data_IF_473639435975
#
_entry.id   IF_473639435975
#
_cell.length_a   1.000
_cell.length_b   1.000
_cell.length_c   1.000
_cell.angle_alpha   90.00
_cell.angle_beta   90.00
_cell.angle_gamma   90.00
#
_symmetry.space_group_name_H-M   'P 1'
#
loop_
_entity.id
_entity.type
_entity.pdbx_description
1 polymer ?
#
# COMPACT_ATOMS: atom_id res chain seq x y z
N UNK A 1 11.01 -11.61 -8.79
CA UNK A 1 10.13 -11.78 -7.98
C UNK A 1 10.85 -11.93 -6.71
N UNK A 2 10.86 -11.43 -5.63
CA UNK A 2 11.32 -11.67 -4.75
C UNK A 2 11.44 -12.41 -3.89
N UNK A 3 12.21 -13.15 -3.49
CA UNK A 3 12.45 -14.86 -2.74
C UNK A 3 12.50 -14.46 -1.67
N UNK A 4 12.38 -15.16 -0.59
CA UNK A 4 12.92 -14.88 0.65
C UNK A 4 11.63 -15.15 2.12
N UNK A 5 11.58 -15.22 3.18
CA UNK A 5 10.46 -15.20 4.10
C UNK A 5 9.78 -14.40 4.46
N UNK A 6 10.05 -13.06 4.02
CA UNK A 6 9.36 -11.91 3.84
C UNK A 6 7.98 -12.09 3.31
N UNK A 7 8.45 -12.52 2.22
CA UNK A 7 7.56 -12.84 0.93
C UNK A 7 7.06 -13.94 1.08
N UNK A 8 6.99 -14.74 1.74
CA UNK A 8 6.07 -15.71 2.39
C UNK A 8 5.23 -15.26 3.24
N UNK A 9 5.21 -14.25 4.21
CA UNK A 9 4.36 -13.68 4.65
C UNK A 9 3.45 -12.51 3.95
N UNK A 10 4.07 -11.97 3.09
CA UNK A 10 3.16 -10.77 1.98
C UNK A 10 2.01 -12.36 1.09
N UNK A 11 2.52 -13.15 1.00
CA UNK A 11 1.61 -14.29 0.05
C UNK A 11 0.51 -15.03 1.17
N UNK A 12 0.91 -15.59 2.47
CA UNK A 12 -0.19 -15.66 3.43
C UNK A 12 -1.09 -14.69 4.07
N UNK A 13 -1.27 -13.47 3.80
CA UNK A 13 -1.56 -11.98 3.53
C UNK A 13 -2.39 -12.05 2.66
N UNK A 14 -2.23 -11.97 1.30
CA UNK A 14 -2.65 -11.89 0.22
C UNK A 14 -3.82 -13.29 0.76
N UNK A 15 -3.63 -14.75 0.81
CA UNK A 15 -4.55 -15.58 0.64
C UNK A 15 -5.68 -15.48 2.09
N UNK A 16 -5.30 -14.82 3.02
CA UNK A 16 -6.06 -13.98 3.89
C UNK A 16 -6.71 -13.18 3.42
N UNK A 17 -6.34 -12.18 2.55
CA UNK A 17 -7.29 -10.96 1.98
C UNK A 17 -8.45 -11.82 1.24
N UNK A 18 -7.95 -12.61 0.20
CA UNK A 18 -8.98 -13.22 -0.51
C UNK A 18 -10.15 -13.91 0.06
N UNK A 19 -9.67 -14.37 1.11
CA UNK A 19 -10.68 -15.08 2.27
C UNK A 19 -11.30 -14.28 2.98
N UNK A 20 -11.30 -12.90 3.06
CA UNK A 20 -11.71 -11.93 3.56
C UNK A 20 -12.62 -10.42 2.82
N UNK A 21 -12.50 -10.62 2.20
CA UNK A 21 -13.03 -9.58 0.51
C UNK A 21 -14.63 -9.64 0.59
N UNK A 22 -15.53 -10.33 1.91
CA UNK A 22 -16.92 -10.28 2.04
C UNK A 22 -17.27 -9.06 2.77
N UNK A 23 -18.72 -8.83 2.69
CA UNK A 23 -19.01 -7.50 3.88
C UNK A 23 -19.23 -8.25 4.75
N UNK A 24 -18.67 -9.49 5.47
CA UNK A 24 -18.92 -9.51 6.67
C UNK A 24 -17.30 -9.32 7.79
N UNK A 25 -16.54 -9.15 6.67
CA UNK A 25 -15.40 -9.01 7.45
C UNK A 25 -14.66 -7.46 6.62
N UNK A 26 -14.92 -6.66 6.89
CA UNK A 26 -14.54 -5.48 6.34
C UNK A 26 -13.41 -4.92 7.25
N UNK A 27 -13.40 -5.02 8.44
CA UNK A 27 -12.52 -4.59 8.95
C UNK A 27 -11.22 -5.37 9.15
N UNK A 28 -11.51 -6.56 9.51
CA UNK A 28 -10.01 -7.30 8.85
C UNK A 28 -9.05 -7.38 7.67
N UNK A 29 -10.09 -6.85 6.62
CA UNK A 29 -9.94 -6.81 5.23
C UNK A 29 -8.91 -5.51 5.55
N UNK A 30 -9.24 -4.14 6.08
CA UNK A 30 -8.67 -3.09 6.34
C UNK A 30 -6.82 -3.52 6.76
N UNK A 31 -6.98 -4.36 7.97
CA UNK A 31 -6.02 -4.55 8.90
C UNK A 31 -5.16 -5.20 8.10
N UNK A 32 -5.19 -6.56 7.19
CA UNK A 32 -5.01 -7.36 6.47
C UNK A 32 -4.39 -6.48 5.26
N UNK A 33 -5.05 -5.52 4.43
CA UNK A 33 -4.53 -4.31 3.54
C UNK A 33 -3.10 -3.34 3.57
N UNK A 34 -3.12 -3.33 5.34
CA UNK A 34 -2.53 -2.79 5.79
C UNK A 34 -1.10 -3.08 6.04
N UNK A 35 -1.34 -4.14 6.47
CA UNK A 35 0.06 -5.05 6.51
C UNK A 35 0.88 -5.69 5.19
N UNK A 36 0.07 -5.86 4.31
CA UNK A 36 0.46 -6.35 3.01
C UNK A 36 1.19 -5.15 2.55
N UNK A 37 0.70 -3.44 2.37
CA UNK A 37 1.10 -2.65 2.31
C UNK A 37 2.31 -2.10 2.75
N UNK A 38 2.28 -2.29 3.52
CA UNK A 38 3.50 -1.78 4.83
C UNK A 38 4.83 -2.93 4.71
N UNK A 39 4.78 -4.23 4.70
CA UNK A 39 5.47 -4.54 4.02
C UNK A 39 6.04 -5.35 2.76
N UNK A 40 5.19 -5.29 1.89
CA UNK A 40 5.67 -4.51 0.37
C UNK A 40 6.08 -3.28 0.18
N UNK A 41 6.09 -2.80 0.98
CA UNK A 41 6.56 -0.84 0.70
C UNK A 41 8.22 -1.08 1.37
N UNK A 42 7.95 -1.43 2.73
CA UNK A 42 9.52 -1.74 3.10
C UNK A 42 10.23 -2.82 2.28
N UNK A 43 9.92 -3.92 1.90
CA UNK A 43 10.82 -4.78 1.07
C UNK A 43 11.11 -4.14 -0.46
N UNK A 44 10.68 -3.30 -1.04
CA UNK A 44 10.62 -2.56 -2.10
C UNK A 44 11.81 -1.22 -1.81
N UNK A 45 11.55 -0.90 -0.62
CA UNK A 45 12.66 0.35 -0.32
C UNK A 45 14.22 -0.37 0.31
N UNK A 46 14.31 -1.34 1.10
CA UNK A 46 15.43 -2.70 1.23
C UNK A 46 15.96 -2.35 -0.39
N UNK A 47 15.19 -2.93 -1.02
CA UNK A 47 15.84 -3.67 -2.64
C UNK A 47 16.10 -2.87 -3.18
N UNK A 48 15.92 -1.38 -3.19
CA UNK A 48 15.82 -0.23 -3.72
C UNK A 48 17.13 0.92 -3.32
N UNK A 49 17.67 0.36 -1.71
CA UNK A 49 18.61 1.26 -1.48
C UNK A 49 17.66 2.48 -1.04
N UNK A 50 16.48 2.62 -0.92
CA UNK A 50 15.92 3.39 -0.23
C UNK A 50 16.07 3.52 1.16
N UNK A 51 16.43 4.62 2.46
CA UNK A 51 16.53 4.65 3.70
C UNK A 51 14.73 4.58 4.45
N UNK A 52 14.88 3.67 5.49
CA UNK A 52 13.68 3.59 6.16
C UNK A 52 13.64 4.42 7.06
N UNK A 53 14.84 5.18 7.93
CA UNK A 53 14.59 6.36 8.76
C UNK A 53 14.58 7.24 8.17
N UNK A 54 14.40 8.91 8.65
CA UNK A 54 14.55 10.17 8.63
C UNK A 54 16.05 10.27 8.58
N UNK A 55 16.00 12.08 8.36
CA UNK A 55 17.69 12.18 8.42
C UNK A 55 18.19 12.93 9.96
N UNK A 56 16.79 12.80 10.91
CA UNK A 56 17.33 12.82 12.67
C UNK A 56 17.70 11.09 13.06
N UNK A 57 17.29 10.22 12.07
CA UNK A 57 17.19 8.94 12.59
C UNK A 57 16.35 7.94 12.95
N UNK A 58 15.26 9.13 13.31
CA UNK A 58 13.93 8.49 13.52
C UNK A 58 13.41 7.31 12.40
N UNK A 59 12.43 6.50 12.48
CA UNK A 59 11.68 5.83 11.89
C UNK A 59 10.60 6.69 10.78
N UNK A 60 10.42 6.12 9.57
CA UNK A 60 9.70 6.70 8.79
C UNK A 60 8.26 6.05 9.06
N UNK A 61 7.05 7.23 8.93
CA UNK A 61 5.38 6.65 9.19
C UNK A 61 5.12 5.98 8.05
N UNK A 62 4.13 5.02 7.82
CA UNK A 62 3.82 4.53 6.65
C UNK A 62 3.68 5.55 5.22
N UNK A 63 2.87 6.39 5.75
CA UNK A 63 2.58 7.14 4.44
C UNK A 63 4.02 8.33 3.82
N UNK A 64 5.08 8.00 4.65
CA UNK A 64 6.49 8.67 4.34
C UNK A 64 7.19 7.69 3.31
N UNK A 65 7.17 6.53 3.84
CA UNK A 65 7.75 5.13 2.99
C UNK A 65 7.02 4.84 1.75
N UNK A 66 5.69 5.50 1.60
CA UNK A 66 4.62 5.01 -0.08
C UNK A 66 5.45 6.12 -0.71
N UNK A 67 4.95 7.58 0.00
CA UNK A 67 5.63 9.11 -0.64
C UNK A 67 6.98 8.29 -1.32
N UNK A 68 8.03 7.79 -1.04
CA UNK A 68 9.09 7.48 -1.31
C UNK A 68 9.26 6.84 -2.19
N UNK A 69 8.90 5.44 -1.98
CA UNK A 69 8.43 4.53 -3.15
C UNK A 69 7.71 5.22 -3.72
N UNK A 70 7.06 5.90 -4.45
CA UNK A 70 6.09 6.40 -5.47
C UNK A 70 7.12 7.38 -5.97
N UNK A 71 7.97 8.17 -5.54
CA UNK A 71 8.76 9.01 -5.75
C UNK A 71 9.91 8.28 -6.86
N UNK A 72 10.51 6.96 -6.64
CA UNK A 72 11.17 6.59 -6.90
C UNK A 72 10.87 5.49 -8.06
N UNK A 73 9.63 5.00 -8.26
CA UNK A 73 9.05 4.46 -9.41
C UNK A 73 8.36 6.02 -10.30
N UNK A 74 8.28 7.02 -9.87
CA UNK A 74 8.41 8.25 -11.07
C UNK A 74 9.64 7.76 -11.28
N UNK A 75 11.03 7.79 -11.42
CA UNK A 75 12.13 7.66 -11.91
C UNK A 75 12.26 6.55 -12.61
N UNK A 76 12.09 5.42 -12.26
CA UNK A 76 11.60 4.02 -13.31
C UNK A 76 10.49 3.59 -13.62
N UNK A 77 10.30 4.64 -15.28
CA UNK A 77 9.80 4.45 -16.05
C UNK A 77 9.54 2.81 -16.60
N UNK A 78 8.56 2.06 -16.88
CA UNK A 78 8.61 0.58 -17.68
C UNK A 78 8.86 0.96 -18.86
N UNK A 79 9.54 -0.17 -19.71
CA UNK A 79 9.67 -0.45 -20.93
C UNK A 79 8.07 -0.36 -21.56
N UNK A 80 7.88 0.61 -22.69
CA UNK A 80 6.77 0.70 -23.45
C UNK A 80 5.41 1.83 -22.83
N UNK A 81 6.00 2.45 -21.37
CA UNK A 81 5.09 3.48 -20.99
C UNK A 81 5.71 4.85 -21.28
N UNK A 82 4.82 5.66 -21.59
CA UNK A 82 5.43 7.11 -21.46
C UNK A 82 5.72 7.58 -20.23
N UNK A 83 6.53 8.67 -19.86
CA UNK A 83 6.68 9.70 -18.15
C UNK A 83 5.36 10.00 -18.17
N UNK A 84 4.27 10.48 -19.13
CA UNK A 84 3.24 11.24 -18.09
C UNK A 84 1.83 10.50 -18.35
N UNK A 85 2.05 8.71 -19.32
CA UNK A 85 1.41 7.73 -18.61
C UNK A 85 1.34 7.23 -17.26
N UNK A 86 2.79 6.60 -17.04
CA UNK A 86 3.19 6.08 -15.89
C UNK A 86 3.37 7.20 -14.53
N UNK A 87 3.19 8.24 -14.95
CA UNK A 87 2.81 9.23 -13.42
C UNK A 87 1.44 8.83 -13.37
N UNK A 88 0.56 9.49 -14.64
CA UNK A 88 -1.55 8.99 -14.30
C UNK A 88 -1.29 7.73 -13.49
N UNK A 89 -0.72 6.79 -13.72
CA UNK A 89 -0.61 5.32 -13.47
C UNK A 89 -0.44 5.31 -12.09
N UNK A 90 0.80 6.21 -11.42
CA UNK A 90 1.19 6.69 -9.55
C UNK A 90 0.72 7.16 -8.87
N UNK A 91 0.21 8.06 -9.85
CA UNK A 91 -0.48 9.65 -8.65
C UNK A 91 -1.53 9.16 -8.07
N UNK A 92 -2.70 8.35 -8.70
CA UNK A 92 -4.02 8.09 -8.24
C UNK A 92 -3.88 6.94 -7.13
N UNK A 93 -3.09 6.11 -7.44
CA UNK A 93 -3.06 5.08 -5.62
C UNK A 93 -1.99 6.01 -4.88
N UNK A 94 -1.07 6.85 -5.34
CA UNK A 94 -1.12 8.00 -3.94
C UNK A 94 -1.58 9.03 -3.12
N UNK A 95 -2.65 9.20 -4.38
CA UNK A 95 -3.81 9.94 -3.32
C UNK A 95 -5.00 9.07 -3.00
N UNK A 96 -5.02 7.94 -3.60
CA UNK A 96 -6.15 6.69 -2.71
C UNK A 96 -5.19 6.59 -1.08
N UNK A 97 -3.68 6.28 -1.25
CA UNK A 97 -3.06 5.96 0.21
C UNK A 97 -2.62 7.11 1.09
N UNK A 98 -2.49 8.12 0.84
CA UNK A 98 -2.16 9.18 0.84
C UNK A 98 -3.02 10.52 1.53
N UNK A 99 -4.35 10.69 0.81
CA UNK A 99 -5.08 11.63 1.23
C UNK A 99 -6.31 11.19 2.44
N UNK A 100 -6.39 11.77 3.38
CA UNK A 100 -7.43 11.01 4.21
C UNK A 100 -9.10 11.06 4.11
N UNK A 101 -9.49 11.39 3.43
CA UNK A 101 -10.96 11.28 2.65
C UNK A 101 -11.44 10.17 2.30
N UNK A 102 -10.02 8.90 1.26
CA UNK A 102 -10.40 7.78 1.24
C UNK A 102 -10.19 6.82 1.99
N UNK A 103 -10.61 5.87 1.87
CA UNK A 103 -11.07 4.75 2.61
C UNK A 103 -9.59 3.58 3.10
N UNK A 104 -8.73 3.65 1.65
CA UNK A 104 -7.49 2.93 2.07
C UNK A 104 -6.30 4.17 2.46
N UNK A 105 -7.01 5.20 2.47
CA UNK A 105 -4.92 5.99 2.99
C UNK A 105 -5.09 5.80 4.67
N UNK A 106 -3.98 5.33 4.52
CA UNK A 106 -2.92 5.45 5.91
C UNK A 106 -3.46 6.26 6.81
N UNK A 107 -4.02 7.38 7.35
CA UNK A 107 -4.65 7.75 7.94
C UNK A 107 -6.27 7.33 8.69
N UNK A 108 -6.94 6.50 7.64
CA UNK A 108 -8.45 5.72 7.48
C UNK A 108 -8.09 4.58 8.30
N UNK A 109 -6.84 3.70 7.96
CA UNK A 109 -6.47 2.58 8.41
C UNK A 109 -6.15 2.64 9.36
N UNK A 110 -5.09 3.15 9.94
CA UNK A 110 -5.12 3.66 11.22
C UNK A 110 -6.28 3.99 12.13
N UNK A 111 -7.69 4.56 11.59
CA UNK A 111 -8.56 4.78 12.49
C UNK A 111 -9.28 3.37 12.60
N UNK A 112 -9.43 2.45 11.93
CA UNK A 112 -10.00 1.73 11.56
C UNK A 112 -9.55 0.34 12.97
N UNK A 113 -7.90 0.61 12.83
CA UNK A 113 -7.35 -0.25 13.65
C UNK A 113 -7.36 0.25 15.42
N UNK A 114 -7.57 1.73 15.14
CA UNK A 114 -6.77 1.99 16.44
C UNK A 114 -8.26 2.86 17.19
N UNK A 115 -9.26 2.93 16.69
CA UNK A 115 -10.88 3.41 17.34
C UNK A 115 -11.50 2.20 17.52
N UNK A 116 -12.28 2.46 18.43
CA UNK A 116 -13.08 1.65 19.23
C UNK A 116 -14.82 1.17 18.52
N UNK A 117 -14.97 2.65 17.76
CA UNK A 117 -16.21 3.25 17.22
C UNK A 117 -16.03 3.11 15.75
N UNK A 118 -14.91 2.70 15.15
CA UNK A 118 -14.73 2.91 13.55
C UNK A 118 -14.51 1.83 13.15
N UNK A 119 -15.76 1.31 12.04
CA UNK A 119 -15.87 0.13 11.34
C UNK A 119 -15.76 0.84 9.86
N UNK A 120 -15.43 -0.11 8.84
CA UNK A 120 -14.84 -0.31 7.48
C UNK A 120 -16.43 -0.36 6.68
N UNK A 121 -16.30 0.03 5.75
CA UNK A 121 -17.00 -0.37 4.59
C UNK A 121 -16.77 -0.46 3.19
N UNK A 122 -17.28 -2.19 3.06
CA UNK A 122 -16.77 -2.59 1.80
C UNK A 122 -16.66 -2.23 0.96
N UNK A 123 -18.18 -1.88 0.36
CA UNK A 123 -18.45 -0.78 -0.99
C UNK A 123 -17.60 0.31 -1.29
N UNK A 124 -17.10 1.43 -0.57
CA UNK A 124 -15.89 2.09 -1.42
C UNK A 124 -14.84 1.72 -0.94
N UNK A 125 -14.04 0.61 -0.07
CA UNK A 125 -13.18 -0.46 -0.39
C UNK A 125 -12.70 -0.71 -1.39
N UNK A 126 -13.70 -1.70 -1.61
CA UNK A 126 -13.43 -2.31 -3.16
C UNK A 126 -12.91 -1.51 -3.99
N UNK A 127 -13.54 -0.57 -4.40
CA UNK A 127 -13.51 0.82 -5.24
C UNK A 127 -12.25 1.23 -4.80
N UNK A 128 -11.66 1.72 -3.66
CA UNK A 128 -10.44 2.25 -3.52
C UNK A 128 -9.18 1.16 -3.70
N UNK A 129 -9.67 -0.10 -3.31
CA UNK A 129 -8.20 -1.15 -3.76
C UNK A 129 -8.33 -2.02 -4.97
N UNK A 130 -9.18 -1.10 -6.00
CA UNK A 130 -8.95 -1.27 -7.30
C UNK A 130 -8.38 0.08 -7.89
N UNK A 131 -8.47 0.84 -7.51
CA UNK A 131 -7.08 2.14 -7.83
C UNK A 131 -6.35 2.16 -6.88
N UNK A 132 -6.16 1.39 -6.19
CA UNK A 132 -4.12 1.05 -5.62
C UNK A 132 -3.27 -0.06 -6.56
N UNK A 133 -4.14 -0.78 -7.29
CA UNK A 133 -4.01 -2.18 -7.87
C UNK A 133 -2.87 -1.94 -8.67
N UNK A 134 -2.47 -0.93 -9.42
CA UNK A 134 -1.22 -0.93 -10.61
C UNK A 134 0.36 -0.53 -9.70
N UNK A 135 -0.15 0.77 -8.42
CA UNK A 135 1.17 0.31 -7.53
C UNK A 135 1.04 -0.85 -6.76
N UNK A 136 0.37 -1.29 -6.15
CA UNK A 136 0.52 -2.70 -5.90
C UNK A 136 1.31 -3.53 -6.65
N UNK A 137 1.12 -3.61 -8.27
CA UNK A 137 1.51 -4.31 -9.01
C UNK A 137 3.29 -4.23 -9.47
N UNK A 138 3.34 -2.73 -9.18
CA UNK A 138 4.64 -1.49 -9.45
C UNK A 138 5.65 -2.01 -8.21
N UNK A 139 5.17 -2.26 -7.22
CA UNK A 139 6.20 -2.66 -5.73
C UNK A 139 6.41 -4.24 -6.29
N UNK A 140 5.48 -5.13 -7.00
CA UNK A 140 6.13 -6.51 -7.29
C UNK A 140 4.76 -7.70 -6.49
N UNK A 141 3.86 -6.90 -6.62
CA UNK A 141 2.33 -8.08 -5.85
C UNK A 141 1.93 -7.94 -7.07
#
# INVERSE_FOLDING_TARGET
>A
KPKGIEFAKIRSLIDELKSNHTDKTPNAFVVITRCIIELACTLYCEQNSISLVKQNGSEKKLVDIIKDVHAHLLKNVPNGKTEASWKRDMDQPLTELTNPIYPLSTNMMNVIVHRRNANANMKPIRTSFANIHLFLKAIGL
#
